data_IF_363336334619
#
_entry.id   IF_363336334619
#
_cell.length_a   1.000
_cell.length_b   1.000
_cell.length_c   1.000
_cell.angle_alpha   90.00
_cell.angle_beta   90.00
_cell.angle_gamma   90.00
#
_symmetry.space_group_name_H-M   'P 1'
#
loop_
_entity.id
_entity.type
_entity.pdbx_description
1 polymer ?
#
# COMPACT_ATOMS: atom_id res chain seq x y z
N UNK A 1 -4.15 4.71 -4.50
CA UNK A 1 -3.24 4.60 -3.42
C UNK A 1 -3.40 4.48 -2.72
N UNK A 2 -1.94 4.12 -2.00
CA UNK A 2 -2.25 3.98 -0.51
C UNK A 2 -1.89 5.01 0.85
N UNK A 3 -1.96 5.24 1.82
CA UNK A 3 -1.34 5.98 2.55
C UNK A 3 -1.69 5.02 3.80
N UNK A 4 -0.53 5.60 4.59
CA UNK A 4 0.27 4.97 5.78
C UNK A 4 -0.03 5.72 6.78
N UNK A 5 -0.13 5.15 8.06
CA UNK A 5 0.24 5.52 9.25
C UNK A 5 0.75 4.93 9.73
N UNK A 6 2.51 5.40 10.16
CA UNK A 6 3.09 5.84 10.35
C UNK A 6 3.52 6.23 8.94
N UNK A 7 3.95 7.38 8.45
CA UNK A 7 4.07 7.74 7.03
C UNK A 7 5.72 7.31 5.88
N UNK A 8 6.51 6.68 7.50
CA UNK A 8 8.02 6.49 6.94
C UNK A 8 7.99 4.87 6.71
N UNK A 9 6.20 3.99 6.13
CA UNK A 9 6.63 2.99 6.10
C UNK A 9 7.04 2.39 4.67
N UNK A 10 7.19 1.06 4.95
CA UNK A 10 7.64 0.46 3.23
C UNK A 10 6.63 -0.60 2.33
N UNK A 11 6.12 -0.23 1.09
CA UNK A 11 4.93 -0.32 0.93
C UNK A 11 4.93 -0.59 -0.74
N UNK A 12 4.79 -1.79 -0.88
CA UNK A 12 4.52 -3.10 -1.94
C UNK A 12 3.78 -3.11 -2.53
N UNK A 13 3.83 -3.41 -3.38
CA UNK A 13 2.25 -3.98 -4.57
C UNK A 13 2.96 -5.33 -5.43
N UNK A 14 2.53 -6.52 -5.32
CA UNK A 14 3.00 -7.70 -5.90
C UNK A 14 4.66 -7.94 -6.16
N UNK A 15 4.77 -7.52 -4.70
CA UNK A 15 6.44 -7.40 -4.59
C UNK A 15 7.38 -6.60 -4.98
N UNK A 16 6.74 -5.69 -5.57
CA UNK A 16 7.55 -4.81 -6.13
C UNK A 16 7.56 -3.64 -5.24
N UNK A 17 8.50 -3.21 -4.66
CA UNK A 17 8.54 -1.71 -3.63
C UNK A 17 8.27 -0.64 -4.46
N UNK A 18 7.54 0.59 -4.16
CA UNK A 18 6.84 1.24 -4.35
C UNK A 18 7.73 2.94 -3.98
N UNK A 19 7.85 3.88 -4.48
CA UNK A 19 8.49 4.94 -4.01
C UNK A 19 7.49 5.70 -3.39
N UNK A 20 7.32 6.28 -2.62
CA UNK A 20 7.07 7.51 -1.33
C UNK A 20 6.92 8.83 -2.78
N UNK A 21 5.82 9.51 -2.99
CA UNK A 21 5.44 10.63 -3.67
C UNK A 21 5.83 11.89 -2.74
N UNK A 22 5.68 13.04 -3.26
CA UNK A 22 6.13 14.18 -2.39
C UNK A 22 4.49 14.41 -1.36
N UNK A 23 3.59 14.23 -2.06
CA UNK A 23 2.07 14.49 -1.45
C UNK A 23 1.91 13.65 -0.25
N UNK A 24 3.09 12.35 0.23
CA UNK A 24 3.07 11.27 1.23
C UNK A 24 2.37 10.28 0.38
N UNK A 25 1.92 9.61 -0.36
CA UNK A 25 1.12 8.92 -1.31
C UNK A 25 2.17 7.64 -1.97
N UNK A 26 1.59 6.74 -1.68
CA UNK A 26 2.21 5.38 -2.77
C UNK A 26 1.04 5.42 -3.98
N UNK A 27 1.69 5.39 -5.10
CA UNK A 27 0.64 5.42 -6.36
C UNK A 27 1.33 4.20 -7.29
N UNK A 28 0.63 3.68 -8.09
CA UNK A 28 0.59 2.81 -9.01
C UNK A 28 -0.46 2.19 -10.05
N UNK A 29 -0.02 2.33 -10.96
CA UNK A 29 -1.22 1.84 -11.88
C UNK A 29 -1.23 0.55 -12.27
N UNK A 30 -2.36 -0.14 -12.00
CA UNK A 30 -2.74 -2.01 -12.09
C UNK A 30 -3.76 -1.80 -13.00
N UNK A 31 -3.25 -3.20 -13.30
CA UNK A 31 -4.62 -3.81 -14.39
C UNK A 31 -6.04 -3.92 -13.11
N UNK A 32 -6.86 -4.40 -13.99
CA UNK A 32 -8.23 -4.83 -13.21
C UNK A 32 -8.04 -5.68 -12.83
N UNK A 33 -8.57 -6.53 -11.22
CA UNK A 33 -8.70 -7.86 -10.89
C UNK A 33 -7.18 -7.47 -9.52
N UNK A 34 -7.05 -8.66 -9.07
CA UNK A 34 -6.65 -8.85 -7.46
C UNK A 34 -4.87 -8.46 -7.37
N UNK A 35 -4.65 -7.72 -6.82
CA UNK A 35 -3.19 -7.38 -6.47
C UNK A 35 -2.38 -7.77 -4.89
N UNK A 36 -1.84 -7.94 -4.29
CA UNK A 36 -1.44 -8.29 -3.41
C UNK A 36 -0.12 -6.98 -2.29
N UNK A 37 -0.81 -6.54 -1.44
CA UNK A 37 -0.12 -5.24 -0.88
C UNK A 37 0.36 -5.47 0.53
N UNK A 38 1.59 -5.46 0.98
CA UNK A 38 2.16 -6.07 1.74
C UNK A 38 2.95 -4.49 2.31
N UNK A 39 3.00 -3.51 3.73
CA UNK A 39 3.15 -2.57 4.37
C UNK A 39 3.88 -2.74 5.31
N UNK A 40 5.24 -2.47 5.51
CA UNK A 40 6.70 -2.94 6.69
C UNK A 40 7.11 -1.82 7.25
N UNK A 41 7.08 -1.79 8.62
CA UNK A 41 7.91 -0.71 9.02
C UNK A 41 8.78 -1.35 10.63
N UNK A 42 9.91 -0.91 10.78
CA UNK A 42 10.78 -1.59 12.15
C UNK A 42 8.95 -0.72 13.16
N UNK A 43 9.35 -2.05 14.37
CA UNK A 43 8.67 -2.03 15.53
C UNK A 43 7.08 -1.84 15.16
N UNK A 44 6.73 -2.14 13.95
CA UNK A 44 5.09 -2.12 13.78
C UNK A 44 4.35 -3.72 13.28
N UNK A 45 3.37 -4.20 12.90
CA UNK A 45 3.15 -5.56 13.00
C UNK A 45 3.36 -5.55 11.48
N UNK A 46 3.38 -6.30 10.66
CA UNK A 46 3.64 -6.33 9.25
C UNK A 46 2.00 -6.37 8.58
N UNK A 47 1.52 -5.49 8.18
CA UNK A 47 0.33 -5.55 7.29
C UNK A 47 0.35 -5.87 5.84
N UNK A 48 -1.02 -6.66 5.57
CA UNK A 48 -1.02 -8.01 3.98
C UNK A 48 -2.45 -7.88 3.90
N UNK A 49 -2.52 -7.45 2.74
CA UNK A 49 -3.98 -6.76 2.85
C UNK A 49 -4.34 -7.49 0.59
N UNK A 50 -5.15 -8.10 0.47
CA UNK A 50 -5.50 -8.64 -1.16
C UNK A 50 -6.41 -7.61 -1.71
N UNK A 51 -6.29 -6.25 -2.49
CA UNK A 51 -6.90 -5.81 -3.15
C UNK A 51 -6.99 -6.03 -4.26
N UNK A 52 -8.84 -6.07 -4.88
CA UNK A 52 -9.18 -6.15 -6.19
C UNK A 52 -9.80 -4.96 -6.58
N UNK A 53 -8.83 -5.02 -7.67
CA UNK A 53 -8.78 -3.38 -8.59
C UNK A 53 -10.10 -3.80 -9.73
N UNK A 54 -11.06 -2.90 -9.36
CA UNK A 54 -11.85 -2.71 -10.35
C UNK A 54 -11.73 -2.08 -12.11
N UNK A 55 -12.29 -2.88 -12.79
CA UNK A 55 -12.29 -2.01 -14.32
C UNK A 55 -12.49 -0.31 -14.44
N UNK A 56 -11.58 -0.14 -15.14
CA UNK A 56 -11.63 1.29 -15.23
C UNK A 56 -11.26 2.06 -14.00
N UNK A 57 -11.23 2.09 -12.94
CA UNK A 57 -11.16 2.93 -11.60
C UNK A 57 -10.08 2.36 -10.84
N UNK A 58 -9.75 2.47 -9.47
CA UNK A 58 -8.71 2.35 -8.28
C UNK A 58 -9.23 2.68 -7.30
N UNK A 59 -8.58 2.06 -6.08
CA UNK A 59 -9.09 1.98 -5.07
C UNK A 59 -7.95 3.17 -3.85
N UNK A 60 -8.64 3.82 -2.94
CA UNK A 60 -7.84 4.37 -1.91
C UNK A 60 -7.94 3.48 -0.41
N UNK A 61 -6.54 3.38 -0.36
CA UNK A 61 -6.67 1.84 1.04
C UNK A 61 -5.59 2.86 2.13
N UNK A 62 -6.31 3.68 2.46
CA UNK A 62 -5.79 4.42 4.21
C UNK A 62 -5.53 2.84 4.85
N UNK A 63 -4.18 2.87 5.85
CA UNK A 63 -3.55 1.55 6.42
C UNK A 63 -3.41 2.78 7.76
N UNK A 64 -3.10 2.34 8.96
CA UNK A 64 -2.76 2.71 10.12
C UNK A 64 -2.24 0.87 10.69
N UNK A 65 -1.02 1.30 10.86
CA UNK A 65 -0.01 0.41 11.34
C UNK A 65 -0.36 0.02 13.06
N UNK A 66 -0.41 -1.15 12.90
CA UNK A 66 0.11 -1.73 14.71
C UNK A 66 1.37 -1.72 15.22
N UNK A 67 1.74 -1.32 15.88
CA UNK A 67 2.97 -1.18 16.89
C UNK A 67 2.77 -2.55 17.32
N UNK A 68 3.79 -3.42 17.55
CA UNK A 68 4.51 -4.80 17.94
C UNK A 68 4.28 -4.83 19.26
#
# INVERSE_FOLDING_TARGET
MVLTNPIDADVYVDGVRLQQQPNLSYDVGLLAGPHQVDIRREGFKPFSYKADIPPGGGIVLPVELEKQ
#
